data_IF_494364855262
#
_entry.id   IF_494364855262
#
_cell.length_a   1.000
_cell.length_b   1.000
_cell.length_c   1.000
_cell.angle_alpha   90.00
_cell.angle_beta   90.00
_cell.angle_gamma   90.00
#
_symmetry.space_group_name_H-M   'P 1'
#
loop_
_entity.id
_entity.type
_entity.pdbx_description
1 polymer ?
#
# COMPACT_ATOMS: atom_id res chain seq x y z
N UNK A 1 -28.46 5.77 -13.65
CA UNK A 1 -27.68 4.45 -13.81
C UNK A 1 -26.41 5.20 -13.74
N UNK A 2 -25.17 5.12 -12.47
CA UNK A 2 -23.49 5.02 -12.17
C UNK A 2 -23.40 4.32 -13.54
N UNK A 3 -22.21 5.04 -14.16
CA UNK A 3 -21.29 4.48 -15.47
C UNK A 3 -20.68 2.92 -14.57
N UNK A 4 -21.14 1.81 -15.34
CA UNK A 4 -20.19 0.76 -14.93
C UNK A 4 -18.76 0.90 -15.05
N UNK A 5 -17.75 0.92 -14.17
CA UNK A 5 -16.33 1.07 -14.29
C UNK A 5 -15.86 0.12 -15.36
N UNK A 6 -14.96 -0.20 -16.26
CA UNK A 6 -14.62 -1.43 -16.46
C UNK A 6 -13.27 -1.69 -16.12
N UNK A 7 -12.40 -3.15 -16.44
CA UNK A 7 -11.33 -2.95 -15.93
C UNK A 7 -10.18 -1.67 -16.85
N UNK A 8 -10.49 -2.04 -17.69
CA UNK A 8 -9.55 -0.82 -18.67
C UNK A 8 -9.68 0.77 -18.38
N UNK A 9 -10.76 1.21 -17.95
CA UNK A 9 -11.78 2.24 -17.36
C UNK A 9 -11.06 3.12 -16.05
N UNK A 10 -10.29 1.49 -14.98
CA UNK A 10 -10.00 1.71 -13.80
C UNK A 10 -8.35 1.63 -13.78
N UNK A 11 -7.73 0.83 -15.25
CA UNK A 11 -6.13 1.09 -15.62
C UNK A 11 -5.78 2.01 -16.21
N UNK A 12 -6.92 3.25 -16.80
CA UNK A 12 -6.44 4.32 -17.30
C UNK A 12 -6.54 5.27 -16.61
N UNK A 13 -7.76 5.65 -15.25
CA UNK A 13 -7.28 6.32 -14.49
C UNK A 13 -6.40 6.15 -13.19
N UNK A 14 -5.95 4.66 -12.92
CA UNK A 14 -4.15 4.93 -12.16
C UNK A 14 -3.38 5.46 -12.76
N UNK A 15 -3.44 5.07 -14.21
CA UNK A 15 -2.21 5.74 -15.07
C UNK A 15 -2.26 7.25 -15.22
N UNK A 16 -3.26 7.30 -15.38
CA UNK A 16 -3.45 9.09 -15.63
C UNK A 16 -2.95 9.66 -14.25
N UNK A 17 -3.45 8.98 -13.18
CA UNK A 17 -2.92 9.31 -11.83
C UNK A 17 -1.87 9.57 -11.50
N UNK A 18 -0.80 8.39 -11.45
CA UNK A 18 0.65 8.27 -11.54
C UNK A 18 1.21 9.48 -12.38
N UNK A 19 0.59 9.63 -13.49
CA UNK A 19 1.29 10.36 -14.26
C UNK A 19 1.14 12.06 -13.77
N UNK A 20 -0.08 12.12 -13.40
CA UNK A 20 -0.34 13.20 -12.81
C UNK A 20 -0.07 14.01 -11.77
N UNK A 21 0.51 12.96 -10.50
CA UNK A 21 1.06 13.10 -9.76
C UNK A 21 3.26 13.37 -9.58
N UNK A 22 3.20 12.59 -10.69
CA UNK A 22 4.57 12.36 -11.41
C UNK A 22 4.72 13.90 -11.56
N UNK A 23 4.17 14.40 -13.03
CA UNK A 23 3.83 16.16 -13.44
C UNK A 23 4.04 16.86 -12.09
N UNK A 24 2.96 16.67 -11.10
CA UNK A 24 2.84 17.76 -10.35
C UNK A 24 4.00 18.20 -9.40
N UNK A 25 4.49 16.69 -9.15
CA UNK A 25 5.52 16.61 -8.02
C UNK A 25 5.38 16.50 -6.68
N UNK A 26 3.66 16.52 -5.81
CA UNK A 26 2.94 16.92 -4.55
C UNK A 26 1.63 16.02 -4.91
N UNK A 27 1.53 15.97 -3.70
CA UNK A 27 -0.10 15.40 -3.30
C UNK A 27 -1.18 16.50 -2.83
N UNK A 28 -2.14 16.54 -3.18
CA UNK A 28 -3.35 17.65 -2.88
C UNK A 28 -3.22 17.42 -1.47
N UNK A 29 -3.87 18.51 -0.66
CA UNK A 29 -3.94 18.30 1.12
C UNK A 29 -5.59 17.30 1.28
N UNK A 30 -6.23 17.49 0.01
CA UNK A 30 -7.51 16.74 0.57
C UNK A 30 -7.53 15.45 -0.44
N UNK A 31 -6.26 14.86 -1.06
CA UNK A 31 -5.81 13.12 -1.55
C UNK A 31 -4.89 12.96 -0.55
N UNK A 32 -4.18 13.66 0.34
CA UNK A 32 -3.08 13.72 1.31
C UNK A 32 -4.24 13.11 2.62
N UNK A 33 -5.51 13.65 2.95
CA UNK A 33 -6.31 13.35 4.05
C UNK A 33 -6.93 12.48 3.53
N UNK A 34 -7.26 11.57 2.48
CA UNK A 34 -8.21 10.73 1.78
C UNK A 34 -6.96 9.52 2.23
N UNK A 35 -5.62 9.53 1.57
CA UNK A 35 -4.73 8.74 1.94
C UNK A 35 -4.68 8.43 3.26
N UNK A 36 -4.37 9.31 4.10
CA UNK A 36 -4.67 8.72 5.46
C UNK A 36 -5.73 7.82 6.14
N UNK A 37 -6.96 8.38 6.04
CA UNK A 37 -8.38 7.85 6.11
C UNK A 37 -8.04 6.19 5.45
N UNK A 38 -7.30 6.30 4.67
CA UNK A 38 -7.46 4.40 3.76
C UNK A 38 -6.70 3.56 4.58
N UNK A 39 -4.97 4.47 5.39
CA UNK A 39 -4.21 3.69 5.57
C UNK A 39 -4.52 3.59 7.23
N UNK A 40 -5.26 4.25 7.81
CA UNK A 40 -6.19 4.20 8.98
C UNK A 40 -6.96 2.83 9.66
N UNK A 41 -7.62 2.88 8.29
CA UNK A 41 -8.68 2.12 7.81
C UNK A 41 -7.96 0.48 7.51
N UNK A 42 -6.73 0.26 6.90
CA UNK A 42 -5.82 -0.55 6.85
C UNK A 42 -5.42 -1.50 8.33
N UNK A 43 -4.77 -0.36 9.08
CA UNK A 43 -4.46 -0.55 10.59
C UNK A 43 -5.41 -0.73 11.61
N UNK A 44 -6.58 -0.53 11.20
CA UNK A 44 -7.50 -0.91 12.02
C UNK A 44 -8.26 -2.47 12.00
N UNK A 45 -8.14 -3.36 13.40
CA UNK A 45 -8.59 -4.68 13.32
C UNK A 45 -10.06 -4.44 13.01
N UNK A 46 -10.66 -5.35 12.55
CA UNK A 46 -11.94 -5.37 12.01
C UNK A 46 -13.24 -4.88 13.67
N UNK A 47 -13.49 -3.82 13.43
CA UNK A 47 -14.53 -3.19 14.61
C UNK A 47 -15.85 -3.03 14.16
N UNK A 48 -16.78 -3.66 15.03
CA UNK A 48 -17.91 -3.70 14.46
C UNK A 48 -18.20 -2.50 14.73
N UNK A 49 -18.63 -1.76 13.52
CA UNK A 49 -19.22 -0.79 13.47
C UNK A 49 -20.95 -0.73 13.67
N UNK A 50 -21.20 0.26 13.40
CA UNK A 50 -23.01 0.36 13.13
C UNK A 50 -23.52 0.77 12.12
N UNK A 51 -24.55 -0.16 11.55
CA UNK A 51 -25.29 -0.17 10.22
C UNK A 51 -24.26 -1.11 8.95
N UNK A 52 -25.71 -1.95 8.89
CA UNK A 52 -24.68 -3.15 7.57
C UNK A 52 -24.47 -2.38 5.86
N UNK A 53 -25.26 -1.78 5.79
CA UNK A 53 -25.11 -0.86 4.29
C UNK A 53 -24.01 -0.10 4.25
N UNK A 54 -23.73 1.13 5.25
CA UNK A 54 -22.59 1.58 4.71
C UNK A 54 -21.06 0.19 5.31
N UNK A 55 -21.26 -0.37 6.27
CA UNK A 55 -20.46 -1.29 6.86
C UNK A 55 -20.17 -2.50 5.21
N UNK A 56 -21.19 -2.77 4.67
CA UNK A 56 -20.27 -3.07 3.33
C UNK A 56 -19.95 -2.52 2.35
N UNK A 57 -19.67 -1.28 2.29
CA UNK A 57 -18.95 -0.60 0.86
C UNK A 57 -17.33 -0.30 2.13
N UNK A 58 -17.52 -0.08 3.53
CA UNK A 58 -16.09 0.21 3.96
C UNK A 58 -15.50 -1.47 4.07
N UNK A 59 -16.24 -2.35 4.37
CA UNK A 59 -15.47 -3.63 3.67
C UNK A 59 -15.07 -3.85 2.78
N UNK A 60 -15.92 -3.68 1.55
CA UNK A 60 -15.40 -3.84 0.14
C UNK A 60 -14.11 -3.37 -0.35
N UNK A 61 -14.20 -1.46 0.06
CA UNK A 61 -13.15 -0.82 0.04
C UNK A 61 -12.03 -1.34 0.87
N UNK A 62 -11.96 -1.88 2.29
CA UNK A 62 -11.11 -2.56 3.32
C UNK A 62 -10.26 -3.57 2.73
N UNK A 63 -11.16 -4.60 1.56
CA UNK A 63 -10.56 -5.90 1.28
C UNK A 63 -9.76 -5.51 0.11
N UNK A 64 -10.22 -4.84 -0.70
CA UNK A 64 -9.34 -4.36 -1.97
C UNK A 64 -8.10 -3.55 -1.59
N UNK A 65 -8.03 -2.89 -0.65
CA UNK A 65 -6.97 -2.26 -0.17
C UNK A 65 -5.53 -3.31 0.17
N UNK A 66 -6.33 -4.48 1.23
CA UNK A 66 -5.52 -5.33 1.79
C UNK A 66 -5.08 -6.38 0.45
N UNK A 67 -5.66 -6.55 -0.41
CA UNK A 67 -5.24 -7.67 -1.61
C UNK A 67 -4.30 -6.91 -2.21
N UNK A 68 -4.67 -5.73 -2.60
CA UNK A 68 -3.35 -4.67 -3.16
C UNK A 68 -2.26 -5.02 -2.44
N UNK A 69 -1.92 -4.89 -0.82
CA UNK A 69 -0.72 -5.40 -0.25
C UNK A 69 -0.32 -6.81 -0.69
N UNK A 70 -1.24 -7.95 -0.63
CA UNK A 70 -1.07 -9.18 -0.44
C UNK A 70 -0.50 -9.58 -1.98
N UNK A 71 -0.55 -8.84 -2.73
CA UNK A 71 0.10 -8.83 -4.08
C UNK A 71 1.88 -8.42 -4.13
N UNK A 72 2.05 -7.89 -2.89
CA UNK A 72 3.68 -7.40 -2.78
C UNK A 72 3.59 -6.26 -3.80
N UNK A 73 2.42 -5.14 -4.05
CA UNK A 73 2.23 -4.11 -4.73
C UNK A 73 3.17 -2.85 -3.54
N UNK A 74 2.40 -3.03 -2.77
CA UNK A 74 3.42 -2.01 -1.51
C UNK A 74 2.53 -0.44 -1.51
N UNK A 75 2.76 0.20 -0.80
CA UNK A 75 2.01 1.50 -0.02
C UNK A 75 1.48 2.37 -1.46
N UNK A 76 2.43 2.53 -2.26
CA UNK A 76 2.49 3.42 -3.63
C UNK A 76 1.39 3.12 -4.09
N UNK A 77 0.91 2.01 -4.44
CA UNK A 77 -0.24 1.54 -5.36
C UNK A 77 -1.51 1.58 -4.43
N UNK A 78 -1.68 1.42 -2.68
CA UNK A 78 -2.73 2.24 -2.39
C UNK A 78 -2.57 3.84 -2.39
N UNK A 79 -2.04 4.51 -2.62
CA UNK A 79 -1.69 5.82 -2.80
C UNK A 79 -2.48 5.98 -4.10
N UNK A 80 -1.82 5.37 -5.06
CA UNK A 80 -2.56 5.28 -6.68
C UNK A 80 -4.01 4.89 -6.84
N UNK A 81 -4.77 3.79 -6.20
CA UNK A 81 -6.01 3.35 -6.11
C UNK A 81 -6.81 4.56 -5.33
N UNK A 82 -6.49 5.08 -4.43
CA UNK A 82 -7.04 5.71 -3.31
C UNK A 82 -7.14 7.16 -4.16
N UNK A 83 -6.44 7.85 -4.70
CA UNK A 83 -6.51 9.25 -5.81
C UNK A 83 -7.04 9.02 -6.79
N UNK A 84 -6.69 7.92 -7.99
CA UNK A 84 -7.34 7.94 -8.95
C UNK A 84 -8.83 7.34 -9.00
N UNK A 85 -8.79 6.55 -8.33
CA UNK A 85 -10.53 6.07 -8.41
C UNK A 85 -11.12 6.44 -6.96
N UNK A 86 -10.59 6.38 -5.87
CA UNK A 86 -11.42 6.76 -4.70
C UNK A 86 -12.36 5.87 -4.22
N UNK A 87 -12.45 6.06 -2.26
CA UNK A 87 -13.26 4.78 -1.76
C UNK A 87 -15.06 4.50 -2.51
N UNK A 88 -15.68 5.42 -3.00
CA UNK A 88 -17.19 5.54 -3.54
C UNK A 88 -17.10 4.36 -5.05
N UNK A 89 -15.91 4.52 -5.80
CA UNK A 89 -15.84 3.81 -6.98
C UNK A 89 -15.48 2.67 -6.38
N UNK A 90 -14.15 2.50 -5.86
CA UNK A 90 -14.06 1.05 -5.35
C UNK A 90 -14.61 0.42 -4.94
N UNK A 91 -15.61 1.08 -3.63
CA UNK A 91 -16.82 0.07 -2.87
C UNK A 91 -17.96 -0.14 -4.08
N UNK A 92 -18.06 0.26 -5.48
CA UNK A 92 -19.06 0.31 -6.07
C UNK A 92 -19.02 -1.01 -7.75
N UNK A 93 -17.44 -0.74 -7.52
CA UNK A 93 -16.46 -1.94 -8.65
C UNK A 93 -17.42 -3.14 -8.78
N UNK A 94 -17.83 -3.73 -9.69
CA UNK A 94 -17.94 -5.51 -10.07
C UNK A 94 -17.04 -6.03 -9.09
N UNK A 95 -17.14 -7.53 -8.21
CA UNK A 95 -16.21 -8.05 -8.24
C UNK A 95 -15.13 -8.50 -8.95
N UNK A 96 -15.51 -8.69 -10.02
CA UNK A 96 -14.62 -9.53 -10.85
C UNK A 96 -13.75 -8.50 -11.33
N UNK A 97 -13.86 -7.29 -11.23
CA UNK A 97 -12.91 -6.33 -11.53
C UNK A 97 -12.14 -5.75 -10.24
N UNK A 98 -12.37 -5.81 -9.01
CA UNK A 98 -11.78 -6.19 -7.43
C UNK A 98 -10.68 -6.76 -8.02
N UNK A 99 -11.24 -8.16 -8.02
CA UNK A 99 -9.81 -9.14 -8.38
C UNK A 99 -9.01 -8.88 -9.24
N UNK A 100 -9.45 -8.44 -10.39
CA UNK A 100 -8.45 -8.55 -11.53
C UNK A 100 -7.78 -7.22 -11.33
N UNK A 101 -7.84 -6.41 -10.91
CA UNK A 101 -7.22 -4.79 -11.47
C UNK A 101 -6.27 -5.24 -10.48
N UNK A 102 -6.09 -5.42 -9.13
CA UNK A 102 -4.73 -5.56 -8.20
C UNK A 102 -3.26 -6.18 -8.90
N UNK A 103 -3.83 -7.74 -9.77
CA UNK A 103 -2.48 -8.32 -10.64
C UNK A 103 -2.29 -7.44 -11.58
N UNK A 104 -3.33 -6.50 -12.40
CA UNK A 104 -2.83 -6.13 -13.53
C UNK A 104 -2.35 -5.04 -13.11
N UNK A 105 -2.66 -4.51 -12.26
CA UNK A 105 -1.60 -3.00 -11.43
C UNK A 105 -0.13 -3.60 -11.78
N UNK A 106 -0.13 -4.41 -10.58
CA UNK A 106 1.41 -5.54 -10.49
C UNK A 106 2.05 -5.37 -11.72
N UNK A 107 1.65 -6.10 -12.80
CA UNK A 107 2.29 -6.13 -14.31
C UNK A 107 2.31 -4.76 -15.07
N UNK A 108 1.85 -3.34 -14.41
CA UNK A 108 2.42 -2.39 -15.03
C UNK A 108 3.39 -1.35 -13.55
N UNK A 109 3.59 -1.93 -13.00
CA UNK A 109 4.25 -2.05 -11.73
C UNK A 109 5.18 -0.12 -12.23
N UNK A 110 6.25 -0.91 -13.11
CA UNK A 110 7.28 -0.42 -13.65
C UNK A 110 7.08 1.06 -14.46
N UNK A 111 5.60 1.05 -14.52
CA UNK A 111 5.37 2.37 -15.78
C UNK A 111 4.46 3.42 -14.67
N UNK A 112 3.53 2.96 -13.88
CA UNK A 112 3.12 3.53 -12.59
C UNK A 112 4.09 4.08 -11.78
N UNK A 113 4.97 3.67 -11.19
CA UNK A 113 6.03 3.84 -10.09
C UNK A 113 7.07 4.30 -10.99
N UNK A 114 7.71 5.41 -9.46
CA UNK A 114 8.92 6.38 -9.92
C UNK A 114 8.92 6.70 -8.42
N UNK A 115 10.08 7.59 -8.66
CA UNK A 115 11.03 8.18 -7.40
C UNK A 115 10.29 9.15 -6.56
N UNK A 116 9.61 9.84 -7.38
CA UNK A 116 8.74 10.72 -7.11
C UNK A 116 7.09 10.35 -6.09
N UNK A 117 6.80 9.48 -6.76
CA UNK A 117 5.50 8.75 -6.34
C UNK A 117 5.93 7.50 -4.80
N UNK A 118 7.31 7.40 -4.40
CA UNK A 118 7.87 6.36 -3.37
C UNK A 118 8.13 7.38 -2.36
N UNK A 119 8.51 9.45 -2.77
CA UNK A 119 9.13 9.58 -1.64
C UNK A 119 7.57 10.23 -1.31
N UNK A 120 6.68 10.60 -1.99
CA UNK A 120 5.59 11.39 -1.99
C UNK A 120 4.64 10.49 -0.64
N UNK A 121 4.78 9.01 -0.95
CA UNK A 121 4.14 7.94 -0.21
C UNK A 121 4.58 7.74 1.17
N UNK A 122 5.93 7.86 1.20
CA UNK A 122 6.82 7.48 2.38
C UNK A 122 6.31 8.98 3.23
N UNK A 123 5.88 10.29 2.52
CA UNK A 123 5.94 11.48 3.33
C UNK A 123 4.27 11.14 3.96
N UNK A 124 3.36 10.76 2.96
CA UNK A 124 2.30 10.81 3.40
C UNK A 124 2.34 9.45 4.96
N UNK A 125 2.75 8.02 4.97
CA UNK A 125 3.13 7.51 6.13
C UNK A 125 3.98 8.50 7.28
N UNK A 126 5.19 9.11 6.85
CA UNK A 126 5.64 9.60 8.23
C UNK A 126 4.32 10.59 8.96
N UNK A 127 3.64 11.01 8.06
CA UNK A 127 2.75 12.55 8.76
C UNK A 127 1.17 11.91 9.09
N UNK A 128 1.18 10.38 9.38
CA UNK A 128 -0.32 9.71 9.32
C UNK A 128 0.08 10.05 10.87
N UNK A 129 -1.40 10.68 11.50
CA UNK A 129 -1.17 11.09 12.87
C UNK A 129 -1.40 10.17 13.81
N UNK A 130 -1.02 10.29 14.95
CA UNK A 130 -1.69 8.89 16.05
C UNK A 130 -2.79 9.37 16.29
N UNK A 131 -3.81 8.38 16.41
CA UNK A 131 -5.27 8.38 16.56
C UNK A 131 -5.66 8.74 17.96
N UNK A 132 -5.96 9.78 18.13
CA UNK A 132 -6.16 10.21 19.74
C UNK A 132 -7.47 9.26 20.08
N UNK A 133 -7.23 8.70 20.95
CA UNK A 133 -8.21 8.74 22.02
C UNK A 133 -7.62 8.06 23.51
N UNK A 134 -7.17 9.23 24.47
CA UNK A 134 -7.20 8.45 25.98
C UNK A 134 -6.85 7.48 26.48
N UNK A 135 -5.54 7.56 27.10
CA UNK A 135 -4.97 6.54 28.46
C UNK A 135 -5.05 5.52 28.59
N UNK A 136 -3.92 4.90 28.30
CA UNK A 136 -3.05 4.24 29.09
C UNK A 136 -1.68 3.21 28.79
N UNK A 137 -0.64 3.31 29.68
CA UNK A 137 0.41 3.38 29.01
C UNK A 137 0.65 1.74 28.55
N UNK A 138 1.68 1.61 27.54
CA UNK A 138 2.88 0.75 27.39
C UNK A 138 3.21 0.60 25.74
N UNK A 139 4.89 0.65 25.97
CA UNK A 139 5.50 0.51 24.63
C UNK A 139 5.02 -0.69 23.83
N UNK A 140 5.51 -0.39 22.36
CA UNK A 140 6.22 -1.24 21.79
C UNK A 140 5.97 -0.29 19.86
N UNK A 141 7.05 0.57 20.33
CA UNK A 141 7.27 1.37 18.95
C UNK A 141 8.41 0.21 18.41
N UNK A 142 7.92 -0.09 16.87
CA UNK A 142 8.65 -0.52 16.22
C UNK A 142 8.76 -1.57 15.70
N UNK A 143 8.20 -2.66 15.00
CA UNK A 143 8.51 -3.40 13.63
C UNK A 143 8.17 -4.18 12.53
N UNK A 144 7.83 -3.16 11.55
CA UNK A 144 7.07 -3.27 10.27
C UNK A 144 7.81 -2.62 9.10
N UNK A 145 9.16 -2.35 9.41
CA UNK A 145 9.75 -1.59 8.25
C UNK A 145 11.38 -2.58 7.63
N UNK A 146 10.62 -3.24 6.16
CA UNK A 146 11.75 -3.58 5.73
C UNK A 146 12.63 -5.02 6.20
N UNK A 147 11.76 -5.86 5.88
CA UNK A 147 12.62 -7.23 5.96
C UNK A 147 13.09 -7.81 4.46
N UNK A 148 13.43 -6.74 3.78
CA UNK A 148 14.14 -7.14 2.36
C UNK A 148 15.61 -6.66 1.87
N UNK A 149 16.40 -7.28 1.90
CA UNK A 149 17.62 -6.92 1.51
C UNK A 149 17.97 -5.81 1.73
N UNK A 150 19.32 -5.57 2.02
CA UNK A 150 20.69 -6.44 1.27
C UNK A 150 22.26 -6.78 2.74
N UNK A 151 22.93 -7.43 2.75
CA UNK A 151 24.03 -7.28 2.28
C UNK A 151 24.71 -8.43 1.72
N UNK A 152 24.76 -8.99 0.35
CA UNK A 152 26.22 -9.62 -0.57
C UNK A 152 26.89 -9.59 0.33
N UNK A 153 27.19 -10.73 0.43
CA UNK A 153 29.09 -11.54 0.62
C UNK A 153 30.09 -10.59 -0.17
N UNK A 154 30.84 -10.26 0.00
CA UNK A 154 32.49 -11.47 -0.08
C UNK A 154 33.28 -11.72 0.82
N UNK A 155 33.96 -12.76 0.23
CA UNK A 155 35.51 -13.33 0.65
C UNK A 155 36.04 -13.03 2.22
N UNK A 156 36.66 -14.21 3.20
CA UNK A 156 38.27 -14.51 2.93
C UNK A 156 38.38 -15.97 3.92
N UNK A 157 39.53 -15.86 3.40
CA UNK A 157 39.78 -17.33 3.84
C UNK A 157 40.95 -17.66 5.25
N UNK A 158 40.46 -18.35 6.30
CA UNK A 158 41.44 -19.20 7.06
C UNK A 158 41.35 -20.75 6.82
N UNK A 159 41.81 -20.83 6.47
CA UNK A 159 43.77 -20.89 7.06
C UNK A 159 43.87 -22.32 8.00
N UNK A 160 44.41 -24.01 6.75
CA UNK A 160 44.97 -24.61 7.67
C UNK A 160 45.39 -24.70 9.05
N UNK A 161 44.39 -25.49 10.00
CA UNK A 161 45.66 -26.03 11.01
C UNK A 161 44.55 -27.47 11.54
N UNK A 162 45.46 -28.66 10.84
CA UNK A 162 45.15 -30.04 11.59
C UNK A 162 45.95 -30.91 10.81
N UNK A 163 46.81 -30.71 10.32
CA UNK A 163 48.19 -31.88 10.12
C UNK A 163 48.63 -32.53 11.22
N UNK A 164 48.13 -33.65 11.27
CA UNK A 164 48.49 -34.89 11.65
C UNK A 164 49.90 -34.80 12.61
N UNK A 165 49.79 -35.84 14.01
CA UNK A 165 50.67 -36.17 14.18
C UNK A 165 50.27 -37.48 15.11
N UNK A 166 50.44 -38.72 15.34
CA UNK A 166 51.07 -39.68 15.95
C UNK A 166 50.37 -40.16 17.15
N UNK A 167 49.96 -41.16 17.65
CA UNK A 167 50.66 -42.23 17.50
C UNK A 167 49.33 -43.43 17.65
#
# INVERSE_FOLDING_TARGET
MPPILSLDDAMTKVSKTAETIRLRGNIKPHEEKRIQEAFALLAREPASAPSAKTKGRRNTFRDFLIKLNDYNCGPQFVVLCVVGLGQSVIASMKEGIRLRLPPEIKDHAHTLTGPVLQRLTEDCLKKAPPSTSTVLENEALVDVQYRRMELQQPSQSLGEIFASLRQ
#
